data_IF_216145441557
#
_entry.id   IF_216145441557
#
_cell.length_a   1.000
_cell.length_b   1.000
_cell.length_c   1.000
_cell.angle_alpha   90.00
_cell.angle_beta   90.00
_cell.angle_gamma   90.00
#
_symmetry.space_group_name_H-M   'P 1'
#
loop_
_entity.id
_entity.type
_entity.pdbx_description
1 polymer ?
#
# COMPACT_ATOMS: atom_id res chain seq x y z
N UNK A 1 -64.66 13.45 31.28
CA UNK A 1 -65.18 14.72 30.61
C UNK A 1 -64.15 15.37 29.58
N UNK A 2 -64.77 16.01 28.89
CA UNK A 2 -63.95 16.80 27.76
C UNK A 2 -64.25 18.40 28.44
N UNK A 3 -63.80 19.34 28.60
CA UNK A 3 -63.75 20.24 26.84
C UNK A 3 -62.80 20.26 25.70
N UNK A 4 -62.73 19.99 24.35
CA UNK A 4 -62.19 20.78 23.32
C UNK A 4 -62.42 21.93 22.86
N UNK A 5 -61.51 22.70 22.69
CA UNK A 5 -61.29 24.40 21.64
C UNK A 5 -60.87 24.31 20.53
N UNK A 6 -61.56 24.93 19.65
CA UNK A 6 -61.15 24.73 17.79
C UNK A 6 -61.23 26.28 17.44
N UNK A 7 -60.78 26.70 16.84
CA UNK A 7 -60.03 27.39 15.40
C UNK A 7 -59.30 27.37 14.55
N UNK A 8 -59.18 26.96 13.68
CA UNK A 8 -59.85 27.23 11.94
C UNK A 8 -59.67 29.08 11.87
N UNK A 9 -59.73 29.31 10.48
CA UNK A 9 -60.07 29.08 9.37
C UNK A 9 -59.07 29.74 8.41
N UNK A 10 -58.58 29.47 6.78
CA UNK A 10 -58.68 28.45 5.88
C UNK A 10 -57.83 28.87 5.01
N UNK A 11 -57.95 28.27 3.88
CA UNK A 11 -57.42 28.71 2.46
C UNK A 11 -56.64 27.56 1.63
N UNK A 12 -57.69 27.37 0.42
CA UNK A 12 -57.71 26.47 -0.59
C UNK A 12 -57.39 27.13 -2.00
N UNK A 13 -56.97 26.56 -2.99
CA UNK A 13 -56.86 26.85 -4.61
C UNK A 13 -56.23 25.91 -5.02
N UNK A 14 -57.01 25.68 -6.44
CA UNK A 14 -56.54 24.41 -7.21
C UNK A 14 -55.43 24.57 -8.30
N UNK A 15 -55.23 23.37 -8.56
CA UNK A 15 -54.41 22.97 -9.39
C UNK A 15 -54.27 23.22 -10.60
N UNK A 16 -52.79 23.63 -11.35
CA UNK A 16 -52.76 23.32 -12.91
C UNK A 16 -51.55 22.31 -13.35
N UNK A 17 -51.91 21.09 -14.28
CA UNK A 17 -51.41 20.20 -14.33
C UNK A 17 -50.44 20.79 -15.89
N UNK A 18 -49.35 20.49 -15.44
CA UNK A 18 -48.30 20.86 -16.67
C UNK A 18 -47.24 19.86 -16.61
N UNK A 19 -47.04 18.64 -17.56
CA UNK A 19 -45.89 17.69 -18.00
C UNK A 19 -44.96 18.53 -18.36
N UNK A 20 -43.66 18.33 -18.25
CA UNK A 20 -42.56 18.34 -19.16
C UNK A 20 -41.17 17.60 -18.85
N UNK A 21 -40.71 16.74 -19.54
CA UNK A 21 -39.24 15.79 -19.71
C UNK A 21 -38.38 17.02 -19.23
N UNK A 22 -37.36 16.38 -18.04
CA UNK A 22 -36.58 17.31 -17.15
C UNK A 22 -35.81 16.40 -16.82
N UNK A 23 -34.74 15.98 -17.43
CA UNK A 23 -33.70 15.33 -16.46
C UNK A 23 -32.84 15.53 -15.07
N UNK A 24 -33.43 15.30 -14.10
CA UNK A 24 -32.69 15.29 -13.11
C UNK A 24 -31.67 14.92 -13.06
N UNK A 25 -30.48 15.69 -13.02
CA UNK A 25 -29.68 15.67 -13.12
C UNK A 25 -28.51 15.53 -11.49
N UNK A 26 -28.36 14.52 -10.93
CA UNK A 26 -27.85 14.62 -9.76
C UNK A 26 -26.59 15.35 -9.47
N UNK A 27 -26.18 16.39 -8.73
CA UNK A 27 -25.03 17.57 -8.53
C UNK A 27 -24.08 16.52 -8.66
N UNK A 28 -23.13 16.12 -9.63
CA UNK A 28 -21.94 15.85 -9.56
C UNK A 28 -21.31 16.55 -8.47
N UNK A 29 -21.17 15.92 -7.45
CA UNK A 29 -19.95 16.24 -6.59
C UNK A 29 -18.67 15.85 -7.08
N UNK A 30 -17.90 17.28 -7.24
CA UNK A 30 -16.59 17.48 -7.95
C UNK A 30 -15.81 17.15 -6.86
N UNK A 31 -15.50 15.93 -6.64
CA UNK A 31 -14.53 15.66 -5.72
C UNK A 31 -12.99 16.11 -6.11
N UNK A 32 -13.28 17.50 -4.99
CA UNK A 32 -11.42 17.88 -5.01
C UNK A 32 -10.63 16.91 -5.11
N UNK A 33 -9.39 16.15 -5.84
CA UNK A 33 -8.43 15.67 -6.00
C UNK A 33 -7.92 15.81 -4.61
N UNK A 34 -7.13 14.73 -3.43
CA UNK A 34 -6.44 15.21 -2.21
C UNK A 34 -5.28 15.87 -3.09
N UNK A 35 -4.47 16.42 -2.28
CA UNK A 35 -3.51 17.46 -2.34
C UNK A 35 -2.25 16.47 -2.34
N UNK A 36 -1.77 16.95 -3.94
CA UNK A 36 -0.56 15.89 -4.34
C UNK A 36 0.71 16.34 -3.20
N UNK A 37 0.84 15.25 -2.53
CA UNK A 37 2.29 15.51 -1.77
C UNK A 37 3.34 15.70 -2.72
N UNK A 38 4.08 17.23 -2.11
CA UNK A 38 5.39 16.59 -3.04
C UNK A 38 6.36 16.16 -2.33
N UNK A 39 6.40 14.40 -2.76
CA UNK A 39 7.08 13.43 -2.77
C UNK A 39 8.57 13.87 -3.41
N UNK A 40 9.29 13.36 -2.86
CA UNK A 40 10.47 13.37 -3.97
C UNK A 40 11.39 12.28 -3.88
N UNK A 41 11.69 11.26 -5.07
CA UNK A 41 12.42 10.39 -5.60
C UNK A 41 13.84 10.67 -5.36
N UNK A 42 14.66 9.95 -4.88
CA UNK A 42 16.15 10.46 -4.48
C UNK A 42 17.47 9.89 -4.51
N UNK A 43 17.89 9.15 -5.84
CA UNK A 43 18.88 8.82 -5.50
C UNK A 43 19.97 8.91 -4.74
N UNK A 44 20.42 7.87 -4.32
CA UNK A 44 21.51 8.27 -3.32
C UNK A 44 22.82 7.16 -3.53
N UNK A 45 23.83 7.24 -2.93
CA UNK A 45 24.88 6.45 -2.75
C UNK A 45 24.85 4.84 -2.36
N UNK A 46 25.46 4.06 -3.16
CA UNK A 46 24.52 2.46 -2.59
C UNK A 46 25.04 1.96 -0.95
N UNK A 47 25.73 2.75 -0.34
CA UNK A 47 26.04 2.86 0.69
C UNK A 47 25.33 3.48 1.92
N UNK A 48 24.37 3.97 1.59
CA UNK A 48 22.49 4.57 2.00
C UNK A 48 22.04 3.45 2.30
N UNK A 49 21.81 2.17 1.17
CA UNK A 49 21.03 1.61 1.24
C UNK A 49 21.94 0.20 1.73
N UNK A 50 22.89 0.16 2.03
CA UNK A 50 23.71 -0.76 3.00
C UNK A 50 23.38 -0.64 4.41
N UNK A 51 23.29 0.46 5.09
CA UNK A 51 23.14 0.55 6.41
C UNK A 51 22.50 -0.55 7.24
N UNK A 52 22.66 -0.67 9.01
CA UNK A 52 21.51 -0.80 9.30
C UNK A 52 20.77 0.26 10.03
N UNK A 53 19.63 -0.31 9.93
CA UNK A 53 19.00 1.14 11.40
C UNK A 53 19.67 0.62 12.75
N UNK A 54 19.43 1.70 13.47
CA UNK A 54 19.76 1.34 15.43
C UNK A 54 19.11 -0.08 15.26
N UNK A 55 19.62 -0.59 16.35
CA UNK A 55 18.58 -1.79 17.18
C UNK A 55 18.06 -0.85 18.60
N UNK A 56 16.81 -1.16 18.71
CA UNK A 56 15.82 -0.77 19.77
C UNK A 56 14.46 -1.54 20.26
N UNK A 57 13.52 -1.96 20.82
CA UNK A 57 12.75 -2.27 21.37
C UNK A 57 11.79 -2.59 20.13
N UNK A 58 11.15 -3.77 20.29
CA UNK A 58 10.53 -4.43 19.22
C UNK A 58 9.00 -4.72 20.35
N UNK A 59 8.24 -3.92 19.91
CA UNK A 59 6.71 -4.53 20.76
C UNK A 59 5.95 -5.47 20.40
N UNK A 60 5.48 -6.38 20.01
CA UNK A 60 4.89 -7.56 19.73
C UNK A 60 3.36 -6.57 19.25
N UNK A 61 3.01 -5.87 18.99
CA UNK A 61 1.79 -5.21 18.72
C UNK A 61 1.98 -4.66 17.36
N UNK A 62 0.41 -5.24 16.56
CA UNK A 62 0.59 -4.42 15.20
C UNK A 62 -0.77 -3.27 15.67
N UNK A 63 -1.31 -3.05 17.14
CA UNK A 63 -2.10 -1.99 17.34
C UNK A 63 -1.56 -0.80 17.81
N UNK A 64 -1.59 0.35 17.85
CA UNK A 64 -1.30 1.63 18.38
C UNK A 64 0.12 1.88 17.29
N UNK A 65 0.30 1.83 16.26
CA UNK A 65 1.10 1.82 15.25
C UNK A 65 0.39 3.14 14.44
N UNK A 66 1.02 4.56 14.56
CA UNK A 66 0.39 5.85 13.84
C UNK A 66 2.03 6.24 13.82
N UNK A 67 2.60 6.09 12.04
CA UNK A 67 3.73 7.17 11.62
C UNK A 67 3.52 7.75 10.51
N UNK A 68 3.71 8.90 10.76
CA UNK A 68 3.72 10.24 9.87
C UNK A 68 4.62 10.47 8.92
N UNK A 69 5.95 10.25 9.37
CA UNK A 69 7.05 10.42 8.63
C UNK A 69 8.14 9.33 8.27
N UNK A 70 8.98 9.94 8.19
CA UNK A 70 10.39 8.78 7.58
C UNK A 70 10.24 8.19 6.36
N UNK A 71 11.12 7.38 5.83
CA UNK A 71 11.18 6.92 4.61
C UNK A 71 12.01 5.20 4.56
N UNK A 72 11.90 4.86 3.07
CA UNK A 72 12.27 3.53 2.71
C UNK A 72 13.40 3.99 1.65
N UNK A 73 14.80 3.43 1.83
CA UNK A 73 15.74 3.22 1.12
C UNK A 73 15.82 2.04 0.47
N UNK A 74 15.76 1.96 -0.57
CA UNK A 74 15.85 0.64 -1.79
C UNK A 74 17.01 0.97 -2.81
N UNK A 75 17.37 -0.57 -2.32
CA UNK A 75 18.69 -0.71 -3.80
C UNK A 75 17.79 -1.89 -4.53
N UNK A 76 17.17 -1.09 -5.75
CA UNK A 76 17.13 -1.97 -6.97
C UNK A 76 18.45 -2.73 -7.97
N UNK A 77 18.30 -3.65 -7.69
CA UNK A 77 19.70 -4.32 -9.24
C UNK A 77 18.85 -5.22 -10.37
N UNK A 78 18.58 -4.47 -10.98
CA UNK A 78 17.85 -5.39 -12.71
C UNK A 78 18.87 -6.43 -13.22
N UNK A 79 18.29 -7.63 -13.16
CA UNK A 79 19.49 -8.60 -14.18
C UNK A 79 20.20 -7.94 -15.59
N UNK A 80 19.44 -6.99 -16.00
CA UNK A 80 20.16 -6.58 -17.02
C UNK A 80 20.55 -5.04 -16.72
N UNK A 81 20.76 -4.55 -15.98
CA UNK A 81 21.04 -3.06 -15.50
C UNK A 81 21.81 -2.81 -14.29
N UNK A 82 21.96 -1.65 -14.05
CA UNK A 82 23.04 -1.12 -13.05
C UNK A 82 21.82 -1.12 -11.40
N UNK A 83 22.55 -1.48 -10.56
CA UNK A 83 22.57 -1.45 -9.32
C UNK A 83 21.84 0.00 -8.94
N UNK A 84 20.86 0.57 -8.05
CA UNK A 84 20.77 1.79 -7.91
C UNK A 84 19.95 1.95 -6.73
N UNK A 85 20.37 2.88 -5.66
CA UNK A 85 20.21 3.12 -4.35
C UNK A 85 19.23 4.44 -4.58
N UNK A 86 17.74 4.34 -3.86
CA UNK A 86 17.07 5.12 -4.25
C UNK A 86 16.55 5.05 -2.83
N UNK A 87 15.54 6.52 -2.35
CA UNK A 87 15.17 6.64 -1.03
C UNK A 87 13.57 7.58 -1.55
N UNK A 88 12.33 7.01 -0.82
CA UNK A 88 10.83 7.33 -1.68
C UNK A 88 10.42 7.66 0.63
N UNK A 89 10.00 8.87 0.42
CA UNK A 89 9.11 9.63 1.74
C UNK A 89 8.04 8.55 1.91
N UNK A 90 7.78 8.39 3.32
CA UNK A 90 6.36 8.05 3.73
C UNK A 90 5.25 8.41 3.02
N UNK A 91 4.42 7.29 2.59
CA UNK A 91 3.52 8.32 1.93
C UNK A 91 1.87 7.36 2.73
N UNK A 92 0.95 7.54 2.27
CA UNK A 92 -0.33 6.90 2.83
C UNK A 92 -0.71 7.23 4.46
N UNK A 93 -1.67 6.16 4.72
CA UNK A 93 -2.13 6.06 6.01
C UNK A 93 -1.42 6.05 7.63
N UNK A 94 -1.47 6.68 8.39
CA UNK A 94 -0.52 7.15 9.38
C UNK A 94 -0.50 5.84 10.22
N UNK A 95 -1.58 5.43 10.56
CA UNK A 95 -1.95 3.67 10.71
C UNK A 95 -1.27 2.82 9.83
N UNK A 96 -0.44 1.92 9.70
CA UNK A 96 -0.16 0.72 8.80
C UNK A 96 -1.06 -0.50 9.08
N UNK A 97 -1.78 -0.34 10.07
CA UNK A 97 -2.74 -1.69 10.10
C UNK A 97 -3.83 -1.80 8.72
N UNK A 98 -3.91 -2.64 7.76
CA UNK A 98 -4.78 -2.58 7.02
C UNK A 98 -5.73 -4.30 7.37
N UNK A 99 -6.82 -3.96 7.69
CA UNK A 99 -7.53 -5.11 8.18
C UNK A 99 -7.66 -6.45 7.11
N UNK A 100 -7.66 -7.48 7.45
CA UNK A 100 -8.01 -7.74 9.13
C UNK A 100 -6.55 -8.06 9.77
N UNK A 101 -5.09 -8.15 8.96
CA UNK A 101 -3.86 -8.69 9.50
C UNK A 101 -2.87 -8.26 9.22
N UNK A 102 -2.56 -6.95 8.35
CA UNK A 102 -1.19 -7.05 7.35
C UNK A 102 -1.24 -6.30 8.16
N UNK A 103 0.05 -5.06 8.27
CA UNK A 103 0.90 -3.99 8.49
C UNK A 103 1.44 -3.11 7.10
N UNK A 104 0.80 -2.54 6.10
CA UNK A 104 1.07 -1.79 5.02
C UNK A 104 1.82 -0.57 5.25
N UNK A 105 3.11 -0.42 4.63
CA UNK A 105 3.35 0.71 4.79
C UNK A 105 4.43 1.37 3.45
N UNK A 106 3.30 2.38 3.24
CA UNK A 106 3.63 2.77 1.34
C UNK A 106 4.44 4.25 1.43
N UNK A 107 5.43 4.33 0.58
CA UNK A 107 6.17 5.38 0.27
C UNK A 107 5.97 5.33 -1.38
N UNK A 108 6.23 7.36 -1.15
CA UNK A 108 6.06 7.49 -3.04
C UNK A 108 6.93 8.80 -2.99
N UNK A 109 7.47 8.92 -4.09
CA UNK A 109 8.68 9.30 -5.24
C UNK A 109 8.20 10.68 -5.83
N UNK A 110 8.72 10.90 -7.17
CA UNK A 110 8.45 12.17 -7.79
C UNK A 110 7.61 11.09 -9.24
N UNK A 111 6.91 11.12 -9.82
CA UNK A 111 6.78 10.90 -11.02
C UNK A 111 5.53 9.78 -11.17
N UNK A 112 5.15 9.03 -10.10
CA UNK A 112 4.23 7.95 -9.99
C UNK A 112 5.30 6.57 -9.77
N UNK A 113 6.27 7.33 -9.03
CA UNK A 113 7.36 6.07 -8.46
C UNK A 113 7.37 5.83 -6.96
N UNK A 114 7.75 5.03 -6.40
CA UNK A 114 7.19 4.70 -4.99
C UNK A 114 7.44 3.27 -4.66
N UNK A 115 7.57 2.70 -3.22
CA UNK A 115 7.84 1.38 -3.03
C UNK A 115 6.83 1.11 -2.16
N UNK A 116 6.13 -0.12 -1.79
CA UNK A 116 5.54 -1.09 -0.34
C UNK A 116 6.44 -1.88 0.41
N UNK A 117 6.12 -1.69 1.17
CA UNK A 117 6.52 -3.18 2.31
C UNK A 117 5.33 -3.39 3.15
N UNK A 118 4.87 -4.58 3.17
CA UNK A 118 3.91 -5.48 3.72
C UNK A 118 4.36 -6.79 4.25
N UNK A 119 4.05 -6.71 5.86
CA UNK A 119 4.05 -7.96 6.90
C UNK A 119 3.02 -8.32 7.22
N UNK A 120 2.73 -9.53 8.10
CA UNK A 120 1.64 -10.32 8.70
C UNK A 120 1.77 -9.45 10.48
N UNK A 121 0.80 -8.99 11.06
CA UNK A 121 0.73 -8.52 12.33
C UNK A 121 1.29 -9.61 13.43
N UNK A 122 0.74 -10.67 12.57
CA UNK A 122 1.18 -12.12 13.49
C UNK A 122 2.29 -12.41 13.49
N UNK A 123 3.11 -12.14 12.59
CA UNK A 123 4.83 -12.21 12.25
C UNK A 123 5.17 -11.24 13.13
N UNK A 124 5.16 -10.11 13.49
CA UNK A 124 5.65 -9.39 14.45
C UNK A 124 4.90 -9.75 15.67
N UNK A 125 4.09 -10.49 16.22
CA UNK A 125 3.71 -10.75 17.51
C UNK A 125 4.61 -11.95 17.95
N UNK A 126 5.20 -12.36 16.73
CA UNK A 126 6.06 -13.38 17.19
C UNK A 126 5.69 -15.07 16.50
N UNK A 127 4.66 -14.80 16.06
CA UNK A 127 3.45 -16.25 15.92
C UNK A 127 3.33 -17.14 17.09
N UNK A 128 2.34 -16.29 17.73
CA UNK A 128 1.74 -17.23 18.74
C UNK A 128 0.65 -17.86 18.32
N UNK A 129 1.04 -19.07 17.96
CA UNK A 129 -0.10 -20.04 17.97
C UNK A 129 0.17 -20.79 19.32
N UNK A 130 -1.26 -21.38 19.39
CA UNK A 130 -1.71 -22.44 20.29
C UNK A 130 -0.90 -23.76 19.41
N UNK A 131 -0.49 -24.65 19.88
CA UNK A 131 -0.48 -25.81 19.38
C UNK A 131 0.24 -25.99 18.16
N UNK A 132 1.73 -26.91 18.24
CA UNK A 132 1.90 -27.91 19.06
C UNK A 132 2.15 -27.83 19.94
N UNK A 133 1.76 -28.54 21.50
CA UNK A 133 2.84 -28.50 22.69
C UNK A 133 3.89 -28.26 22.24
N UNK A 134 4.49 -27.09 22.94
CA UNK A 134 6.08 -26.36 23.15
C UNK A 134 6.02 -25.50 22.28
N UNK A 135 5.46 -25.29 21.30
CA UNK A 135 5.94 -24.04 20.37
C UNK A 135 6.01 -22.80 21.22
N UNK A 136 7.93 -22.36 21.00
CA UNK A 136 7.83 -21.01 21.38
C UNK A 136 7.70 -19.75 20.54
N UNK A 137 7.15 -18.63 21.06
CA UNK A 137 6.77 -17.56 20.02
C UNK A 137 8.58 -17.53 19.73
N UNK A 138 8.63 -16.46 18.08
CA UNK A 138 9.54 -16.48 17.47
C UNK A 138 10.30 -14.96 18.56
N UNK A 139 11.88 -15.16 18.56
CA UNK A 139 12.43 -14.08 19.09
C UNK A 139 12.38 -12.75 18.69
N UNK A 140 12.32 -11.81 19.80
CA UNK A 140 11.87 -10.08 18.84
C UNK A 140 12.86 -10.08 17.79
N UNK A 141 12.69 -9.10 16.79
CA UNK A 141 13.99 -9.37 15.50
C UNK A 141 14.91 -10.25 15.15
N UNK A 142 13.91 -11.85 15.57
CA UNK A 142 13.92 -12.82 14.52
C UNK A 142 13.61 -12.24 13.35
N UNK A 143 13.96 -12.72 11.56
CA UNK A 143 13.68 -12.07 10.52
C UNK A 143 11.98 -12.85 10.51
N UNK A 144 10.99 -12.02 9.59
CA UNK A 144 9.78 -12.40 9.11
C UNK A 144 9.87 -12.00 7.73
N UNK A 145 8.80 -12.97 7.17
CA UNK A 145 8.48 -12.96 5.90
C UNK A 145 7.52 -11.36 5.44
N UNK A 146 8.06 -10.95 4.70
CA UNK A 146 7.43 -9.44 3.64
C UNK A 146 7.39 -9.65 2.04
N UNK A 147 6.19 -8.81 2.32
CA UNK A 147 6.20 -8.39 0.36
C UNK A 147 6.78 -6.92 0.18
N UNK A 148 7.41 -6.97 -0.62
CA UNK A 148 7.99 -5.69 -0.66
C UNK A 148 7.63 -5.25 -2.63
N UNK A 149 7.47 -4.59 -2.79
CA UNK A 149 6.82 -3.48 -3.79
C UNK A 149 7.31 -2.68 -4.33
N UNK A 150 8.31 -1.99 -5.22
CA UNK A 150 9.08 -0.50 -6.03
C UNK A 150 8.61 -0.80 -7.62
N UNK A 151 8.12 0.52 -7.45
CA UNK A 151 8.12 1.42 -8.83
C UNK A 151 8.75 2.12 -9.23
N UNK A 152 9.58 2.05 -10.28
CA UNK A 152 10.97 2.76 -10.77
C UNK A 152 10.84 2.76 -12.31
N UNK A 153 10.72 3.86 -13.14
CA UNK A 153 11.08 3.91 -14.40
C UNK A 153 9.93 3.41 -15.11
N UNK A 154 8.93 2.75 -14.53
CA UNK A 154 7.58 2.61 -15.49
C UNK A 154 7.44 1.09 -15.12
N UNK A 155 8.62 0.62 -14.55
CA UNK A 155 8.36 -1.13 -14.02
C UNK A 155 7.86 -1.37 -12.50
N UNK A 156 6.96 -1.87 -12.13
CA UNK A 156 6.40 -2.50 -10.87
C UNK A 156 7.67 -3.56 -10.48
N UNK A 157 8.11 -3.68 -9.77
CA UNK A 157 9.02 -5.09 -9.23
C UNK A 157 8.15 -5.66 -7.99
N UNK A 158 8.17 -6.52 -7.51
CA UNK A 158 7.31 -7.10 -6.35
C UNK A 158 8.31 -8.73 -6.05
N UNK A 159 7.91 -8.78 -4.70
CA UNK A 159 8.43 -10.25 -4.52
C UNK A 159 7.77 -10.44 -2.70
N UNK A 160 6.76 -11.33 -2.69
CA UNK A 160 6.27 -11.44 -1.60
C UNK A 160 7.41 -12.76 -0.19
N UNK A 161 8.22 -12.79 -0.77
CA UNK A 161 9.23 -13.94 0.18
C UNK A 161 10.39 -12.86 0.71
N UNK A 162 10.39 -11.51 0.42
CA UNK A 162 11.40 -11.34 1.05
C UNK A 162 11.67 -11.49 2.84
N UNK A 163 13.01 -11.26 3.63
CA UNK A 163 13.52 -11.75 4.21
C UNK A 163 13.42 -10.19 4.71
N UNK A 164 12.61 -10.11 5.91
CA UNK A 164 12.68 -8.45 6.61
C UNK A 164 12.92 -8.89 8.11
N UNK A 165 14.11 -8.08 8.68
CA UNK A 165 14.31 -8.44 9.99
C UNK A 165 14.16 -6.71 10.49
N UNK A 166 13.41 -6.71 11.28
CA UNK A 166 13.01 -5.54 12.34
C UNK A 166 13.80 -4.79 13.48
N UNK A 167 14.50 -3.99 13.33
CA UNK A 167 15.53 -3.23 14.26
C UNK A 167 14.99 -2.52 15.57
N UNK A 168 13.60 -1.96 15.36
CA UNK A 168 12.66 -0.98 16.36
C UNK A 168 11.68 -1.24 15.65
N UNK A 169 10.02 -1.87 16.76
CA UNK A 169 9.29 -1.16 16.89
C UNK A 169 8.41 -1.04 17.68
N UNK A 170 8.01 0.63 18.08
CA UNK A 170 7.56 0.76 19.18
C UNK A 170 5.88 2.16 18.61
N UNK A 171 5.70 2.49 19.57
CA UNK A 171 4.32 3.44 18.94
C UNK A 171 4.77 4.62 18.54
N UNK A 172 6.43 5.10 18.09
CA UNK A 172 6.73 5.85 17.81
C UNK A 172 7.38 6.19 16.74
N UNK A 173 8.22 4.76 16.77
CA UNK A 173 9.04 4.33 15.66
C UNK A 173 9.13 3.06 15.34
N UNK A 174 8.85 2.80 14.12
CA UNK A 174 9.50 1.36 13.30
C UNK A 174 10.48 1.50 12.55
N UNK A 175 11.42 0.81 12.48
CA UNK A 175 12.30 0.47 11.53
C UNK A 175 12.81 -1.05 11.15
N UNK A 176 13.73 -1.61 9.95
CA UNK A 176 13.74 -2.30 9.72
C UNK A 176 14.51 -2.93 8.56
N UNK A 177 15.21 -3.69 7.93
CA UNK A 177 16.16 -4.26 6.66
C UNK A 177 15.41 -5.24 6.33
N UNK A 178 15.40 -5.25 4.91
CA UNK A 178 14.87 -6.35 4.18
C UNK A 178 15.75 -6.72 2.82
N UNK A 179 15.77 -7.93 2.53
CA UNK A 179 16.56 -8.40 1.26
C UNK A 179 15.60 -9.63 0.36
N UNK A 180 15.23 -9.06 -0.75
CA UNK A 180 14.83 -9.89 -1.60
C UNK A 180 15.31 -10.41 -3.03
N UNK A 181 16.04 -12.05 -2.61
CA UNK A 181 16.88 -11.95 -3.80
C UNK A 181 16.23 -11.91 -5.40
N UNK A 182 15.01 -12.08 -5.51
CA UNK A 182 14.43 -12.20 -6.72
C UNK A 182 13.10 -11.57 -6.43
N UNK A 183 12.90 -10.24 -7.17
CA UNK A 183 11.63 -9.92 -7.48
C UNK A 183 11.33 -9.79 -8.87
N UNK A 184 10.26 -9.80 -9.34
CA UNK A 184 9.36 -9.92 -10.92
C UNK A 184 8.54 -9.17 -11.20
N UNK A 185 9.17 -8.25 -12.69
CA UNK A 185 8.60 -7.31 -12.74
C UNK A 185 6.53 -7.77 -12.95
N UNK A 186 5.70 -7.03 -12.53
CA UNK A 186 3.98 -6.86 -12.93
C UNK A 186 4.04 -5.92 -14.35
N UNK A 187 2.53 -6.35 -14.47
CA UNK A 187 2.10 -5.53 -15.33
C UNK A 187 1.19 -4.99 -14.32
N UNK A 188 0.76 -5.28 -13.56
CA UNK A 188 -0.18 -4.00 -12.48
C UNK A 188 0.84 -3.49 -11.37
N UNK A 189 0.62 -2.06 -11.32
CA UNK A 189 1.47 -1.14 -10.90
C UNK A 189 0.28 -0.60 -9.11
N UNK A 190 0.37 -0.96 -8.24
CA UNK A 190 -0.63 -1.05 -7.16
C UNK A 190 -0.11 0.78 -6.45
N UNK A 191 0.87 1.27 -7.26
CA UNK A 191 1.31 2.72 -6.45
C UNK A 191 1.02 3.43 -7.92
N UNK A 192 0.57 3.22 -9.21
CA UNK A 192 -0.03 4.28 -10.01
C UNK A 192 -1.39 4.70 -9.88
N UNK A 193 -2.13 5.69 -9.45
CA UNK A 193 -2.98 5.79 -9.36
C UNK A 193 -4.19 5.94 -11.06
N UNK A 194 -3.59 6.19 -12.00
CA UNK A 194 -3.66 6.03 -13.61
C UNK A 194 -3.76 4.40 -13.88
N UNK A 195 -3.19 3.78 -13.21
CA UNK A 195 -3.14 1.83 -13.68
C UNK A 195 -4.33 1.43 -14.08
N UNK A 196 -5.46 1.37 -15.03
CA UNK A 196 -5.83 0.55 -15.73
C UNK A 196 -6.03 -0.76 -15.17
N UNK A 197 -5.97 -1.20 -14.15
CA UNK A 197 -5.95 -2.89 -13.37
C UNK A 197 -7.81 -3.47 -14.44
N UNK A 198 -7.18 -3.81 -15.83
CA UNK A 198 -8.03 -4.81 -16.18
C UNK A 198 -8.13 -5.91 -15.54
N UNK A 199 -9.07 -6.17 -14.81
CA UNK A 199 -9.04 -7.62 -14.39
C UNK A 199 -9.93 -8.87 -15.48
N UNK A 200 -8.90 -9.25 -15.97
CA UNK A 200 -9.01 -10.54 -16.69
C UNK A 200 -10.47 -10.86 -16.54
N UNK A 201 -11.51 -10.95 -16.60
CA UNK A 201 -12.67 -11.63 -17.18
C UNK A 201 -12.15 -13.26 -17.39
N UNK A 202 -12.26 -13.99 -16.63
CA UNK A 202 -11.27 -15.35 -16.42
C UNK A 202 -12.18 -16.26 -17.42
N UNK A 203 -12.77 -15.73 -18.36
CA UNK A 203 -13.76 -16.13 -19.85
C UNK A 203 -13.18 -15.80 -21.15
N UNK A 204 -11.74 -15.75 -21.17
CA UNK A 204 -11.41 -15.25 -23.04
C UNK A 204 -9.96 -15.93 -22.94
N UNK A 205 -10.94 -16.92 -23.18
CA UNK A 205 -9.84 -18.24 -24.04
C UNK A 205 -9.28 -17.93 -25.59
N UNK A 206 -8.16 -17.56 -25.40
CA UNK A 206 -7.97 -16.83 -27.19
C UNK A 206 -8.13 -18.20 -28.43
N UNK A 207 -8.86 -17.48 -28.74
CA UNK A 207 -9.41 -18.11 -30.10
C UNK A 207 -9.08 -18.12 -31.05
N UNK A 208 -7.92 -17.70 -30.94
CA UNK A 208 -7.01 -17.01 -32.94
C UNK A 208 -5.34 -18.16 -32.40
N UNK A 209 -5.03 -19.40 -32.89
CA UNK A 209 -3.89 -19.67 -33.02
C UNK A 209 -2.74 -18.87 -33.50
N UNK A 210 -2.97 -17.62 -34.60
CA UNK A 210 -2.20 -16.92 -34.96
C UNK A 210 -1.29 -16.07 -34.56
N UNK A 211 -2.08 -15.24 -33.05
CA UNK A 211 -0.96 -14.35 -32.72
C UNK A 211 -0.22 -14.71 -32.13
N UNK A 212 1.49 -14.15 -32.43
CA UNK A 212 2.35 -14.55 -30.96
C UNK A 212 1.60 -13.69 -29.65
N UNK A 213 2.13 -14.56 -28.66
CA UNK A 213 2.03 -13.68 -27.29
C UNK A 213 2.63 -12.19 -27.42
N UNK A 214 1.63 -11.22 -26.61
CA UNK A 214 2.45 -9.94 -27.00
C UNK A 214 3.96 -10.18 -25.50
N UNK A 215 4.78 -9.74 -25.83
CA UNK A 215 6.07 -9.65 -24.94
C UNK A 215 5.72 -9.58 -23.21
N UNK A 216 5.47 -10.71 -22.70
CA UNK A 216 5.47 -9.84 -20.93
C UNK A 216 6.41 -9.44 -20.57
N UNK A 217 6.41 -8.19 -19.79
CA UNK A 217 7.62 -7.72 -19.46
C UNK A 217 7.72 -8.38 -17.93
N UNK A 218 6.75 -9.10 -17.55
CA UNK A 218 7.07 -9.98 -16.38
C UNK A 218 8.43 -11.30 -16.34
N UNK A 219 9.44 -11.42 -17.49
CA UNK A 219 10.28 -11.90 -17.90
C UNK A 219 11.39 -11.20 -17.12
N UNK A 220 11.55 -9.50 -16.75
CA UNK A 220 11.94 -8.75 -16.06
C UNK A 220 12.39 -9.12 -14.14
N UNK A 221 13.65 -9.13 -14.10
CA UNK A 221 13.74 -9.92 -12.62
C UNK A 221 14.40 -8.53 -12.24
N UNK A 222 14.40 -8.58 -10.90
CA UNK A 222 15.46 -7.45 -10.13
C UNK A 222 15.80 -8.25 -8.38
N UNK A 223 17.25 -7.86 -7.83
CA UNK A 223 17.25 -8.42 -6.48
C UNK A 223 16.99 -6.75 -5.87
N UNK A 224 16.29 -7.31 -4.57
CA UNK A 224 15.73 -5.64 -4.08
C UNK A 224 16.22 -5.83 -2.70
N UNK A 225 17.05 -5.03 -1.99
CA UNK A 225 17.20 -4.93 -0.50
C UNK A 225 17.40 -3.31 0.08
N UNK A 226 17.04 -3.25 1.12
CA UNK A 226 17.39 -1.91 1.64
C UNK A 226 16.98 -2.03 3.27
N UNK A 227 16.45 -0.57 3.42
CA UNK A 227 15.79 -0.48 5.27
C UNK A 227 14.77 0.24 4.88
N UNK A 228 13.49 0.38 5.94
CA UNK A 228 12.92 1.45 6.17
C UNK A 228 13.09 2.06 7.40
N UNK A 229 12.81 3.50 8.21
CA UNK A 229 12.93 3.92 9.14
C UNK A 229 11.56 5.01 9.16
N UNK A 230 10.35 5.03 9.69
CA UNK A 230 9.40 5.49 10.07
C UNK A 230 9.23 6.03 11.67
N UNK A 231 8.39 6.85 11.31
CA UNK A 231 8.04 7.50 12.55
C UNK A 231 6.92 8.47 13.09
N UNK A 232 6.24 8.98 14.24
CA UNK A 232 5.34 9.63 14.81
C UNK A 232 5.37 11.57 14.42
#
# INVERSE_FOLDING_TARGET
>A
MRPISIAALAGAMLMLAACNDGTTSAPSSTETPPPLIKTSTKVLKDAACTTTPTAGEIVRSGYGLDYAHGAIRISVAPVDGPARCLQFAKSGPTNPNVPPDTLLFTFAGDRGEGAQLEFLAVDLAGAILPWPRGATARVPGSPITSTIGVSIDGVYYTSPTCTLKLQTVTAKKASGRFDCPQAIAQTANPLDPNDDITYDDESTVPTDPAQPPAPTDQTKTAALSGLFEVEK
#
